data_IF_454216987173
#
_entry.id   IF_454216987173
#
_cell.length_a   1.000
_cell.length_b   1.000
_cell.length_c   1.000
_cell.angle_alpha   90.00
_cell.angle_beta   90.00
_cell.angle_gamma   90.00
#
_symmetry.space_group_name_H-M   'P 1'
#
loop_
_entity.id
_entity.type
_entity.pdbx_description
1 polymer ?
#
# COMPACT_ATOMS: atom_id res chain seq x y z
N UNK A 1 -16.98 5.42 -0.79
CA UNK A 1 -16.57 5.72 0.49
C UNK A 1 -17.36 6.71 1.30
N UNK A 2 -17.89 8.23 0.79
CA UNK A 2 -18.62 8.75 1.59
C UNK A 2 -19.79 8.31 1.54
N UNK A 3 -20.82 7.92 0.81
CA UNK A 3 -22.02 7.05 1.52
C UNK A 3 -21.83 6.02 2.01
N UNK A 4 -20.87 5.21 2.34
CA UNK A 4 -21.27 4.37 3.47
C UNK A 4 -20.97 4.82 4.50
N UNK A 5 -19.82 6.03 5.06
CA UNK A 5 -19.66 6.32 5.84
C UNK A 5 -20.81 6.97 6.33
N UNK A 6 -21.70 7.71 5.42
CA UNK A 6 -22.98 8.61 5.84
C UNK A 6 -24.26 7.58 6.62
N UNK A 7 -24.00 5.93 6.58
CA UNK A 7 -24.95 5.20 6.56
C UNK A 7 -24.25 4.30 7.87
N UNK A 8 -23.36 4.37 8.56
CA UNK A 8 -22.80 3.94 9.52
C UNK A 8 -23.45 5.12 10.64
N UNK A 9 -23.17 6.37 10.42
CA UNK A 9 -23.29 7.24 11.72
C UNK A 9 -24.72 7.39 12.50
N UNK A 10 -25.69 7.01 11.35
CA UNK A 10 -27.39 7.31 11.65
C UNK A 10 -27.20 6.11 12.48
N UNK A 11 -26.96 4.94 12.59
CA UNK A 11 -27.17 3.32 13.06
C UNK A 11 -26.87 3.47 14.79
N UNK A 12 -25.27 4.05 14.51
CA UNK A 12 -24.74 4.55 16.30
C UNK A 12 -26.40 5.30 16.68
N UNK A 13 -26.57 6.36 16.08
CA UNK A 13 -27.43 7.33 16.56
C UNK A 13 -28.29 6.93 16.93
N UNK A 14 -29.10 5.76 16.64
CA UNK A 14 -30.18 4.75 16.36
C UNK A 14 -30.01 4.16 17.59
N UNK A 15 -28.68 3.40 17.85
CA UNK A 15 -28.69 2.35 18.91
C UNK A 15 -28.42 3.52 20.51
N UNK A 16 -28.15 4.29 20.08
CA UNK A 16 -28.07 5.05 21.53
C UNK A 16 -29.63 5.45 22.06
N UNK A 17 -30.64 5.57 21.19
CA UNK A 17 -31.85 5.98 21.48
C UNK A 17 -32.34 5.07 21.69
N UNK A 18 -32.52 3.58 21.00
CA UNK A 18 -32.80 2.35 20.94
C UNK A 18 -32.26 1.81 22.80
N UNK A 19 -31.11 1.94 23.18
CA UNK A 19 -30.58 2.17 24.15
C UNK A 19 -31.56 2.86 25.49
N UNK A 20 -31.82 4.06 25.14
CA UNK A 20 -32.48 4.90 26.37
C UNK A 20 -33.50 4.34 26.29
N UNK A 21 -34.26 3.82 25.00
CA UNK A 21 -35.48 3.34 25.56
C UNK A 21 -35.71 2.29 26.25
N UNK A 22 -34.74 1.20 25.57
CA UNK A 22 -34.61 -0.12 26.80
C UNK A 22 -34.43 0.09 28.05
N UNK A 23 -33.65 0.89 28.81
CA UNK A 23 -33.71 1.10 30.48
C UNK A 23 -35.22 1.92 30.30
N UNK A 24 -35.94 3.30 29.95
CA UNK A 24 -37.24 3.16 30.26
C UNK A 24 -38.13 1.74 30.50
N UNK A 25 -38.77 1.10 29.51
CA UNK A 25 -39.48 -0.25 29.07
C UNK A 25 -39.35 -1.09 30.40
N UNK A 26 -37.50 -1.31 30.81
CA UNK A 26 -37.14 -2.17 31.85
C UNK A 26 -37.38 -2.23 32.88
N UNK A 27 -37.75 -0.84 33.40
CA UNK A 27 -37.95 -0.21 34.31
C UNK A 27 -39.47 -0.21 34.58
N UNK A 28 -39.93 -0.31 33.51
CA UNK A 28 -42.20 -0.36 33.21
C UNK A 28 -42.01 -1.48 33.21
N UNK A 29 -41.79 -2.18 32.93
CA UNK A 29 -42.02 -3.85 32.99
C UNK A 29 -41.84 -4.30 34.16
N UNK A 30 -40.44 -3.85 35.21
CA UNK A 30 -40.38 -3.79 36.28
C UNK A 30 -41.07 -4.20 37.46
N UNK A 31 -41.97 -2.54 37.29
CA UNK A 31 -42.66 -2.08 37.82
C UNK A 31 -44.08 -2.53 38.40
N UNK A 32 -44.69 -3.13 36.78
CA UNK A 32 -45.03 -3.54 36.55
C UNK A 32 -45.60 -5.01 36.90
N UNK A 33 -44.53 -5.93 36.89
CA UNK A 33 -44.40 -6.71 37.48
C UNK A 33 -44.52 -7.06 39.07
N UNK A 34 -43.82 -5.92 39.21
CA UNK A 34 -44.37 -5.70 41.23
C UNK A 34 -45.55 -5.38 41.08
N UNK A 35 -46.03 -4.57 40.80
CA UNK A 35 -47.44 -4.35 40.91
C UNK A 35 -48.46 -5.85 40.69
N UNK A 36 -48.13 -6.05 39.60
CA UNK A 36 -48.58 -7.52 39.63
C UNK A 36 -48.74 -8.70 40.84
N UNK A 37 -47.40 -9.04 41.25
CA UNK A 37 -47.17 -9.91 42.55
C UNK A 37 -47.58 -9.16 43.79
N UNK A 38 -47.71 -7.79 44.01
CA UNK A 38 -48.44 -7.10 45.13
C UNK A 38 -50.04 -7.20 45.04
N UNK A 39 -50.39 -7.43 43.91
CA UNK A 39 -52.05 -7.52 43.80
C UNK A 39 -52.29 -9.22 43.88
N UNK A 40 -51.58 -10.15 43.89
CA UNK A 40 -51.93 -11.79 44.24
C UNK A 40 -51.48 -11.95 45.52
N UNK A 41 -50.39 -10.90 46.24
CA UNK A 41 -50.24 -10.84 47.41
C UNK A 41 -51.17 -10.59 48.96
N UNK A 42 -51.64 -9.36 48.43
CA UNK A 42 -51.92 -8.62 49.40
C UNK A 42 -53.58 -8.07 48.88
N UNK A 43 -53.78 -7.93 47.65
CA UNK A 43 -55.40 -7.24 47.20
C UNK A 43 -56.78 -8.69 47.00
N UNK A 44 -57.42 -8.07 46.88
CA UNK A 44 -58.93 -8.90 46.97
C UNK A 44 -58.46 -9.85 45.66
N UNK A 45 -59.05 -11.10 46.25
CA UNK A 45 -58.38 -12.09 45.33
C UNK A 45 -59.73 -12.20 44.30
N UNK A 46 -61.01 -11.59 44.87
CA UNK A 46 -62.01 -12.30 44.60
C UNK A 46 -62.61 -10.78 42.97
N UNK A 47 -61.58 -9.80 43.34
CA UNK A 47 -61.77 -8.62 42.07
C UNK A 47 -60.68 -9.24 40.71
N UNK A 48 -61.79 -9.74 39.95
CA UNK A 48 -60.78 -10.26 39.05
C UNK A 48 -60.69 -9.48 37.78
N UNK A 49 -61.33 -8.58 37.58
CA UNK A 49 -61.25 -7.23 36.92
C UNK A 49 -59.64 -6.47 37.69
N UNK A 50 -59.48 -6.38 38.68
CA UNK A 50 -58.12 -5.69 39.02
C UNK A 50 -57.54 -6.18 38.51
N UNK A 51 -57.33 -8.22 39.03
CA UNK A 51 -56.16 -8.78 38.51
C UNK A 51 -56.10 -8.36 36.80
N UNK A 52 -56.85 -8.76 36.10
CA UNK A 52 -56.48 -9.12 34.82
C UNK A 52 -55.86 -7.90 34.50
N UNK A 53 -56.50 -6.64 35.06
CA UNK A 53 -55.88 -5.20 34.65
C UNK A 53 -54.04 -5.07 34.63
N UNK A 54 -53.87 -5.76 36.16
CA UNK A 54 -52.36 -5.75 36.32
C UNK A 54 -51.59 -7.17 35.48
N UNK A 55 -51.88 -8.10 35.61
CA UNK A 55 -51.85 -9.19 34.47
C UNK A 55 -51.67 -8.32 32.92
N UNK A 56 -52.42 -7.91 32.36
CA UNK A 56 -52.18 -7.47 31.08
C UNK A 56 -51.46 -6.39 30.86
N UNK A 57 -51.27 -5.30 32.14
CA UNK A 57 -50.14 -4.41 31.77
C UNK A 57 -48.65 -5.05 32.07
N UNK A 58 -48.63 -5.88 33.09
CA UNK A 58 -47.31 -6.46 32.74
C UNK A 58 -46.84 -6.96 31.31
N UNK A 59 -48.05 -8.25 31.12
CA UNK A 59 -47.97 -8.71 29.82
C UNK A 59 -47.51 -7.20 28.49
N UNK A 60 -48.10 -6.44 28.40
CA UNK A 60 -48.22 -5.15 27.71
C UNK A 60 -46.58 -5.00 27.74
N UNK A 61 -45.66 -4.56 29.22
CA UNK A 61 -44.81 -4.14 29.78
C UNK A 61 -43.62 -5.12 28.98
N UNK A 62 -43.54 -6.09 29.21
CA UNK A 62 -42.73 -7.52 28.31
C UNK A 62 -43.04 -7.73 27.15
N UNK A 63 -43.96 -7.64 26.35
CA UNK A 63 -44.07 -7.38 25.30
C UNK A 63 -42.89 -6.10 24.61
N UNK A 64 -43.42 -5.02 25.16
CA UNK A 64 -42.60 -3.70 24.77
C UNK A 64 -41.68 -4.02 24.98
N UNK A 65 -40.90 -4.26 25.89
CA UNK A 65 -39.18 -4.07 26.38
C UNK A 65 -38.68 -5.45 25.12
N UNK A 66 -39.61 -6.42 24.68
CA UNK A 66 -39.00 -7.75 24.23
C UNK A 66 -38.88 -7.02 22.85
N UNK A 67 -40.16 -6.31 22.19
CA UNK A 67 -39.55 -5.67 20.73
C UNK A 67 -38.60 -4.32 20.71
N UNK A 68 -38.11 -3.76 22.01
CA UNK A 68 -37.01 -3.06 21.85
C UNK A 68 -35.60 -3.74 21.73
N UNK A 69 -35.59 -5.03 22.50
CA UNK A 69 -34.87 -5.78 22.71
C UNK A 69 -34.42 -6.27 21.22
N UNK A 70 -35.37 -6.97 20.31
CA UNK A 70 -35.59 -7.65 18.89
C UNK A 70 -35.20 -6.15 18.00
N UNK A 71 -35.41 -5.16 18.18
CA UNK A 71 -35.32 -4.19 17.54
C UNK A 71 -33.70 -3.52 17.40
N UNK A 72 -33.06 -3.37 18.94
CA UNK A 72 -31.69 -3.56 18.92
C UNK A 72 -30.85 -4.43 18.25
N UNK A 73 -30.91 -6.17 18.46
CA UNK A 73 -30.60 -7.23 17.74
C UNK A 73 -30.22 -6.91 16.35
N UNK A 74 -31.87 -6.54 15.85
CA UNK A 74 -31.70 -6.22 14.51
C UNK A 74 -30.75 -4.79 13.83
N UNK A 75 -30.70 -3.77 14.41
CA UNK A 75 -29.84 -2.54 14.06
C UNK A 75 -28.51 -3.15 14.52
N UNK A 76 -28.20 -4.09 15.42
CA UNK A 76 -26.82 -4.55 15.75
C UNK A 76 -26.29 -5.36 14.76
N UNK A 77 -27.06 -6.11 13.54
CA UNK A 77 -26.85 -6.82 12.27
C UNK A 77 -26.32 -5.97 11.45
N UNK A 78 -27.44 -5.00 11.42
CA UNK A 78 -27.66 -4.10 9.91
C UNK A 78 -25.94 -3.15 9.97
N UNK A 79 -25.90 -2.63 11.21
CA UNK A 79 -24.36 -2.19 11.21
C UNK A 79 -23.34 -2.75 11.05
N UNK A 80 -23.28 -4.17 11.49
CA UNK A 80 -22.62 -5.15 11.48
C UNK A 80 -21.96 -5.59 9.91
N UNK A 81 -23.41 -5.62 9.18
CA UNK A 81 -23.24 -5.87 7.74
C UNK A 81 -22.92 -4.44 7.09
N UNK A 82 -23.08 -3.14 7.25
CA UNK A 82 -22.61 -2.44 6.79
C UNK A 82 -21.08 -1.74 7.21
N UNK A 83 -20.30 -2.10 8.29
CA UNK A 83 -19.11 -2.10 8.36
C UNK A 83 -18.81 -2.72 7.43
N UNK A 84 -18.95 -4.31 7.67
CA UNK A 84 -18.19 -5.29 6.74
C UNK A 84 -18.36 -4.66 5.23
N UNK A 85 -19.07 -4.53 5.06
CA UNK A 85 -19.27 -4.21 3.20
C UNK A 85 -18.03 -2.38 2.85
N UNK A 86 -18.17 -1.58 4.07
CA UNK A 86 -16.87 -0.68 3.96
C UNK A 86 -16.18 -1.05 4.08
N UNK A 87 -15.11 -1.68 4.60
CA UNK A 87 -14.18 -2.54 5.08
C UNK A 87 -13.94 -3.41 3.65
N UNK A 88 -14.80 -4.14 2.98
CA UNK A 88 -14.62 -4.19 1.57
C UNK A 88 -14.72 -3.71 0.97
N UNK A 89 -15.19 -2.97 0.26
CA UNK A 89 -15.31 -1.64 -0.68
C UNK A 89 -13.78 -0.58 -0.80
N UNK A 90 -13.08 -0.55 0.86
CA UNK A 90 -12.01 0.27 1.31
C UNK A 90 -11.31 -0.36 0.71
N UNK A 91 -10.70 -1.65 1.08
CA UNK A 91 -10.03 -2.94 0.41
C UNK A 91 -9.95 -3.05 -1.08
N UNK A 92 -11.11 -3.26 -1.51
CA UNK A 92 -11.04 -3.31 -3.30
C UNK A 92 -10.39 -1.98 -3.70
N UNK A 93 -11.45 -0.60 -3.54
CA UNK A 93 -10.57 0.78 -3.75
C UNK A 93 -8.60 0.87 -3.69
N UNK A 94 -8.37 0.10 -2.22
CA UNK A 94 -6.60 0.24 -1.91
C UNK A 94 -5.96 -0.88 -2.75
N UNK A 95 -6.49 -1.92 -3.43
CA UNK A 95 -6.13 -2.69 -4.12
C UNK A 95 -6.09 -2.39 -5.50
N UNK A 96 -7.11 -1.74 -5.80
CA UNK A 96 -7.38 -1.23 -7.39
C UNK A 96 -6.61 -0.31 -8.03
N UNK A 97 -5.89 0.52 -7.31
CA UNK A 97 -5.17 1.63 -7.01
C UNK A 97 -3.37 0.89 -6.55
N UNK A 98 -3.49 0.53 -6.09
CA UNK A 98 -1.83 -0.86 -5.62
C UNK A 98 -1.79 -1.36 -7.53
N UNK A 99 -2.71 -1.89 -7.67
CA UNK A 99 -2.75 -2.41 -9.64
C UNK A 99 -1.95 -1.60 -10.23
N UNK A 100 -3.35 -0.54 -10.17
CA UNK A 100 -3.03 0.63 -11.12
C UNK A 100 -1.45 0.94 -11.63
N UNK A 101 -1.15 1.21 -9.99
CA UNK A 101 0.82 1.76 -9.69
C UNK A 101 1.37 0.52 -10.08
N UNK A 102 1.06 -0.04 -10.36
CA UNK A 102 2.34 -1.74 -10.13
C UNK A 102 1.90 -2.31 -12.01
N UNK A 103 0.80 -1.89 -12.27
CA UNK A 103 0.31 -2.05 -14.04
C UNK A 103 1.36 -0.95 -14.93
N UNK A 104 1.65 0.55 -14.07
CA UNK A 104 2.29 1.39 -14.54
C UNK A 104 3.56 1.06 -14.62
N UNK A 105 4.17 0.82 -13.69
CA UNK A 105 5.57 0.78 -13.46
C UNK A 105 5.97 -0.83 -14.37
N UNK A 106 5.38 -1.78 -14.52
CA UNK A 106 5.16 -3.14 -15.29
C UNK A 106 5.50 -2.22 -16.94
N UNK A 107 4.99 -1.60 -17.21
CA UNK A 107 3.99 -1.24 -18.87
C UNK A 107 5.54 0.11 -18.94
N UNK A 108 6.33 0.64 -18.00
CA UNK A 108 6.99 1.53 -18.41
C UNK A 108 8.65 0.56 -18.26
N UNK A 109 8.61 -0.77 -17.17
CA UNK A 109 9.99 -1.61 -17.94
C UNK A 109 9.56 -2.08 -19.15
N UNK A 110 8.69 -2.35 -19.38
CA UNK A 110 8.32 -3.47 -20.65
C UNK A 110 8.73 -2.07 -22.02
N UNK A 111 8.28 -0.83 -21.60
CA UNK A 111 8.71 0.08 -22.82
C UNK A 111 10.03 0.31 -23.14
N UNK A 112 10.85 0.43 -21.69
CA UNK A 112 12.62 1.06 -21.31
C UNK A 112 13.09 -0.31 -22.30
N UNK A 113 12.82 -1.14 -21.82
CA UNK A 113 13.79 -2.73 -22.16
C UNK A 113 14.21 -3.08 -23.39
N UNK A 114 13.36 -2.47 -24.71
CA UNK A 114 13.59 -2.79 -26.19
C UNK A 114 14.76 -1.50 -26.34
N UNK A 115 14.55 -0.47 -26.06
CA UNK A 115 15.56 0.66 -26.26
C UNK A 115 16.89 0.14 -25.25
N UNK A 116 17.01 -0.06 -24.04
CA UNK A 116 18.24 -0.18 -23.53
C UNK A 116 18.97 -1.48 -24.11
N UNK A 117 17.98 -2.83 -24.80
CA UNK A 117 19.01 -3.85 -25.70
C UNK A 117 19.32 -2.98 -26.91
N UNK A 118 18.60 -2.26 -27.26
CA UNK A 118 19.24 -1.79 -28.92
C UNK A 118 20.19 -0.81 -28.83
N UNK A 119 20.59 -0.45 -27.54
CA UNK A 119 21.82 1.08 -27.53
C UNK A 119 22.56 -0.16 -27.02
N UNK A 120 22.52 -0.84 -26.31
CA UNK A 120 24.07 -1.93 -25.50
C UNK A 120 24.21 -3.00 -27.32
N UNK A 121 23.83 -2.94 -27.59
CA UNK A 121 23.92 -3.73 -29.15
C UNK A 121 24.54 -3.33 -29.74
N UNK A 122 24.12 -1.50 -30.28
CA UNK A 122 25.01 -0.59 -30.94
C UNK A 122 25.66 -0.23 -30.46
N UNK A 123 26.39 0.07 -29.30
CA UNK A 123 27.75 0.10 -27.89
C UNK A 123 28.47 -0.87 -27.96
N UNK A 124 27.73 -2.63 -28.31
CA UNK A 124 29.48 -3.56 -28.36
C UNK A 124 29.41 -3.43 -29.63
N UNK A 125 28.80 -3.62 -30.74
CA UNK A 125 29.32 -3.60 -32.46
C UNK A 125 30.26 -2.17 -32.64
N UNK A 126 30.05 -0.67 -32.25
CA UNK A 126 31.00 0.37 -32.18
C UNK A 126 32.12 0.32 -31.56
N UNK A 127 32.47 -0.52 -30.19
CA UNK A 127 33.13 -1.23 -29.84
C UNK A 127 34.47 -2.44 -30.35
N UNK A 128 33.15 -3.22 -31.14
CA UNK A 128 34.01 -4.10 -31.96
C UNK A 128 34.80 -3.96 -32.85
N UNK A 129 33.84 -3.07 -33.80
CA UNK A 129 34.79 -1.96 -34.80
C UNK A 129 36.45 -1.56 -34.33
N UNK A 130 36.07 -1.37 -33.46
CA UNK A 130 37.48 -0.82 -33.00
C UNK A 130 38.77 -1.92 -32.76
N UNK A 131 38.22 -3.18 -32.50
CA UNK A 131 39.21 -4.00 -32.27
C UNK A 131 40.46 -4.70 -32.33
N UNK A 132 40.54 -4.41 -33.97
CA UNK A 132 42.08 -4.63 -34.56
C UNK A 132 43.06 -3.43 -34.54
N UNK A 133 42.28 -2.33 -33.58
CA UNK A 133 43.47 -1.31 -33.12
C UNK A 133 43.29 -1.34 -31.85
N UNK A 134 42.57 -1.91 -31.06
CA UNK A 134 42.56 -1.82 -29.52
C UNK A 134 42.07 -3.34 -28.89
N UNK A 135 42.60 -3.87 -28.10
CA UNK A 135 42.30 -4.95 -27.89
C UNK A 135 40.77 -4.82 -26.27
N UNK A 136 41.65 -4.35 -25.53
CA UNK A 136 40.33 -3.90 -24.49
C UNK A 136 39.08 -3.60 -24.80
N UNK A 137 39.40 -2.83 -26.46
CA UNK A 137 37.91 -2.83 -26.17
C UNK A 137 36.92 -3.88 -26.89
N UNK A 138 37.48 -4.95 -27.35
CA UNK A 138 37.16 -6.10 -28.13
C UNK A 138 36.54 -6.94 -26.57
N UNK A 139 37.17 -6.49 -25.49
CA UNK A 139 36.80 -7.44 -24.42
C UNK A 139 35.89 -6.71 -23.43
N UNK A 140 35.62 -5.30 -23.70
CA UNK A 140 34.24 -4.39 -23.31
C UNK A 140 33.42 -4.81 -24.56
N UNK A 141 33.35 -5.17 -25.58
CA UNK A 141 32.88 -5.14 -26.86
C UNK A 141 31.93 -7.13 -26.25
N UNK A 142 32.75 -7.97 -25.81
CA UNK A 142 32.13 -9.33 -25.71
C UNK A 142 31.55 -9.13 -24.40
N UNK A 143 32.27 -8.14 -23.34
CA UNK A 143 31.18 -8.30 -22.17
C UNK A 143 29.55 -7.69 -22.32
N UNK A 144 29.40 -6.25 -23.07
CA UNK A 144 28.84 -5.94 -22.88
C UNK A 144 27.17 -6.69 -23.90
N UNK A 145 28.18 -7.37 -24.73
CA UNK A 145 27.11 -8.81 -25.92
C UNK A 145 26.76 -10.17 -24.84
N UNK A 146 27.72 -10.34 -23.58
CA UNK A 146 27.35 -11.22 -22.99
C UNK A 146 26.31 -11.05 -21.71
N UNK A 147 26.27 -9.41 -21.15
CA UNK A 147 25.49 -9.09 -20.65
C UNK A 147 23.87 -8.53 -21.12
N UNK A 148 23.52 -8.11 -22.54
CA UNK A 148 22.72 -7.98 -23.08
C UNK A 148 21.81 -9.16 -22.98
N UNK A 149 22.58 -10.46 -23.19
CA UNK A 149 22.29 -11.79 -23.67
C UNK A 149 21.69 -12.11 -22.36
N UNK A 150 21.96 -12.10 -21.47
CA UNK A 150 21.63 -12.70 -20.00
C UNK A 150 20.21 -11.40 -20.06
N UNK A 151 20.67 -10.22 -20.06
CA UNK A 151 19.52 -9.50 -19.61
C UNK A 151 18.18 -9.79 -20.59
N UNK A 152 18.52 -9.95 -21.62
CA UNK A 152 17.29 -10.73 -22.42
C UNK A 152 16.43 -11.56 -21.79
N UNK A 153 17.14 -12.91 -21.86
CA UNK A 153 16.92 -13.94 -21.36
C UNK A 153 16.09 -13.70 -20.14
N UNK A 154 16.65 -13.19 -18.83
CA UNK A 154 16.11 -12.41 -17.58
C UNK A 154 15.18 -11.97 -17.70
N UNK A 155 14.68 -10.96 -18.54
CA UNK A 155 13.50 -10.29 -18.69
C UNK A 155 12.20 -10.98 -19.53
N UNK A 156 12.55 -12.24 -20.49
CA UNK A 156 11.59 -12.83 -20.67
C UNK A 156 11.09 -13.86 -19.84
N UNK A 157 11.44 -13.70 -18.43
CA UNK A 157 10.85 -14.60 -17.57
C UNK A 157 10.37 -13.70 -16.71
N UNK A 158 11.06 -12.42 -16.23
CA UNK A 158 10.64 -12.01 -15.35
C UNK A 158 9.66 -10.86 -15.83
N UNK A 159 9.10 -10.45 -16.81
CA UNK A 159 8.26 -9.35 -16.97
C UNK A 159 6.99 -10.04 -17.88
N UNK A 160 6.82 -11.30 -17.95
CA UNK A 160 5.62 -12.49 -18.07
C UNK A 160 5.14 -12.66 -16.59
N UNK A 161 5.63 -12.84 -15.45
CA UNK A 161 5.43 -13.07 -14.19
C UNK A 161 5.08 -11.35 -13.93
N UNK A 162 5.63 -10.33 -13.82
CA UNK A 162 5.36 -8.96 -13.49
C UNK A 162 3.89 -8.51 -14.06
N UNK A 163 3.42 -9.45 -15.45
CA UNK A 163 2.62 -8.34 -16.14
C UNK A 163 0.71 -9.33 -15.52
N UNK A 164 1.75 -10.55 -14.39
CA UNK A 164 0.20 -10.82 -14.09
C UNK A 164 0.06 -10.50 -12.43
N UNK A 165 1.15 -9.83 -12.17
CA UNK A 165 1.37 -9.83 -10.87
C UNK A 165 0.05 -8.38 -10.51
N UNK A 166 -0.08 -7.01 -11.16
CA UNK A 166 -1.41 -6.23 -11.02
C UNK A 166 -2.80 -7.28 -10.56
N UNK A 167 -2.85 -8.08 -11.48
CA UNK A 167 -4.38 -9.06 -12.05
C UNK A 167 -4.50 -9.82 -10.14
N UNK A 168 -3.33 -10.36 -10.16
CA UNK A 168 -3.23 -11.16 -8.82
C UNK A 168 -3.53 -10.17 -7.29
N UNK A 169 -2.80 -9.10 -7.83
CA UNK A 169 -3.29 -7.79 -6.61
C UNK A 169 -4.60 -7.92 -6.44
N UNK A 170 -5.34 -7.41 -7.31
CA UNK A 170 -7.00 -6.71 -8.01
C UNK A 170 -7.72 -8.42 -6.93
N UNK A 171 -7.51 -8.95 -7.32
CA UNK A 171 -8.05 -10.70 -6.94
C UNK A 171 -7.55 -10.54 -5.56
N UNK A 172 -6.72 -10.18 -4.98
CA UNK A 172 -6.51 -10.43 -3.55
C UNK A 172 -5.71 -11.90 -3.30
N UNK A 173 -4.92 -12.17 -4.48
CA UNK A 173 -4.13 -13.41 -4.49
C UNK A 173 -2.71 -13.13 -4.31
N UNK A 174 -1.97 -11.62 -4.26
CA UNK A 174 -1.43 -11.44 -3.89
C UNK A 174 -1.74 -10.02 -3.02
N UNK A 175 -0.18 -9.91 -1.71
CA UNK A 175 -0.50 -8.59 -0.88
C UNK A 175 -0.25 -7.34 -1.55
N UNK A 176 -1.08 -6.22 -0.99
CA UNK A 176 -1.19 -5.33 -1.63
C UNK A 176 0.51 -4.47 -0.92
N UNK A 177 1.21 -4.35 -2.16
CA UNK A 177 2.75 -3.56 -1.82
C UNK A 177 3.29 -3.10 -1.67
N UNK A 178 3.87 -2.91 -0.40
CA UNK A 178 4.17 -1.78 0.89
C UNK A 178 5.03 -0.57 -0.10
N UNK A 179 4.64 0.42 0.51
CA UNK A 179 5.90 1.96 -0.59
C UNK A 179 7.18 1.47 -0.28
N UNK A 180 7.73 1.28 -1.52
CA UNK A 180 9.18 1.33 -1.62
C UNK A 180 9.30 2.19 0.00
N UNK A 181 10.65 1.83 0.38
CA UNK A 181 10.66 2.79 1.77
C UNK A 181 12.03 3.21 0.92
N UNK A 182 12.29 4.43 1.88
CA UNK A 182 13.69 5.55 0.94
C UNK A 182 14.67 4.84 0.95
N UNK A 183 14.65 4.59 -1.01
CA UNK A 183 16.39 4.05 -1.18
C UNK A 183 17.07 5.28 -0.48
N UNK A 184 17.84 4.59 0.49
CA UNK A 184 18.70 5.44 0.56
C UNK A 184 19.63 6.12 -0.51
N UNK A 185 19.46 7.23 -0.08
CA UNK A 185 20.83 8.12 -1.65
C UNK A 185 22.16 8.22 -0.79
N UNK A 186 22.89 6.81 -1.67
CA UNK A 186 24.29 6.71 -1.67
C UNK A 186 25.11 7.93 -1.74
N UNK A 187 25.48 8.99 -0.64
CA UNK A 187 26.15 10.08 -0.89
C UNK A 187 27.14 9.76 -2.16
N UNK A 188 27.67 10.40 -2.95
CA UNK A 188 28.58 10.30 -3.88
C UNK A 188 29.92 9.86 -2.63
N UNK A 189 30.55 9.07 -2.61
CA UNK A 189 31.73 9.21 -1.70
C UNK A 189 32.81 10.26 -1.59
N UNK A 190 33.17 11.28 -1.58
CA UNK A 190 33.99 12.26 -1.39
C UNK A 190 35.32 11.45 -2.17
N UNK A 191 36.17 11.24 -3.21
CA UNK A 191 37.14 10.88 -3.54
C UNK A 191 37.78 10.87 -2.54
N UNK A 192 38.48 9.42 -1.64
CA UNK A 192 39.14 9.04 -1.08
C UNK A 192 40.36 9.81 -0.96
N UNK A 193 41.02 10.35 -0.85
CA UNK A 193 42.15 10.92 -0.66
C UNK A 193 43.21 9.99 -1.36
N UNK A 194 43.59 10.04 -2.32
CA UNK A 194 44.46 8.58 -2.96
C UNK A 194 45.89 8.67 -1.54
N UNK A 195 46.02 7.71 -0.85
CA UNK A 195 47.12 7.48 0.64
C UNK A 195 48.58 8.16 -0.88
N UNK A 196 49.23 9.14 0.13
CA UNK A 196 50.53 9.59 -1.00
C UNK A 196 51.45 8.26 -1.30
N UNK A 197 51.41 7.88 -2.17
CA UNK A 197 52.42 6.73 -2.22
C UNK A 197 54.03 7.46 -2.06
N UNK A 198 54.36 6.97 -0.85
CA UNK A 198 55.47 7.31 -0.80
C UNK A 198 56.32 6.56 -1.92
N UNK A 199 57.22 7.74 -2.64
CA UNK A 199 57.93 7.19 -3.88
C UNK A 199 59.16 6.17 -3.36
N UNK A 200 59.17 5.27 -4.22
CA UNK A 200 60.58 4.33 -4.02
C UNK A 200 61.41 4.67 -3.93
N UNK A 201 62.47 4.04 -3.07
CA UNK A 201 64.23 5.11 -2.95
C UNK A 201 64.69 5.07 -4.09
N UNK A 202 64.56 3.92 -4.75
CA UNK A 202 65.19 3.59 -5.82
C UNK A 202 65.19 4.87 -6.96
N UNK A 203 63.59 5.71 -7.26
CA UNK A 203 63.17 6.59 -8.03
C UNK A 203 63.90 8.05 -7.54
N UNK A 204 64.31 7.79 -6.19
CA UNK A 204 64.86 8.93 -5.40
C UNK A 204 66.35 9.45 -5.97
N UNK A 205 67.00 8.21 -6.76
CA UNK A 205 68.14 8.40 -7.12
C UNK A 205 68.44 9.16 -8.77
N UNK A 206 67.36 9.16 -9.63
CA UNK A 206 66.95 9.46 -10.59
C UNK A 206 66.53 10.90 -10.71
N UNK A 207 67.66 12.16 -11.25
CA UNK A 207 67.17 13.04 -11.29
C UNK A 207 66.20 13.62 -12.15
N UNK A 208 65.07 13.39 -11.76
CA UNK A 208 63.65 14.06 -12.77
C UNK A 208 63.17 15.06 -11.94
N UNK A 209 63.28 16.10 -12.66
CA UNK A 209 62.79 17.51 -12.88
C UNK A 209 61.01 17.67 -13.04
N UNK A 210 60.77 18.61 -12.08
CA UNK A 210 59.36 17.72 -12.07
C UNK A 210 59.07 19.32 -12.59
N UNK A 211 58.08 19.27 -14.02
CA UNK A 211 57.83 20.25 -14.64
C UNK A 211 56.31 20.87 -14.48
N UNK A 212 55.87 21.39 -13.23
CA UNK A 212 55.13 22.65 -13.29
C UNK A 212 54.06 22.79 -14.02
N UNK A 213 53.26 22.90 -15.20
CA UNK A 213 52.27 23.17 -16.28
C UNK A 213 51.22 23.51 -16.05
N UNK A 214 50.97 23.80 -14.49
CA UNK A 214 49.49 24.27 -13.85
C UNK A 214 49.16 25.70 -14.59
N UNK A 215 50.04 26.29 -15.25
CA UNK A 215 50.08 27.40 -15.44
C UNK A 215 49.98 27.36 -17.07
N UNK A 216 49.81 26.82 -17.91
CA UNK A 216 49.93 26.72 -19.09
C UNK A 216 48.51 26.78 -19.60
N UNK A 217 47.63 28.07 -19.89
CA UNK A 217 46.68 27.84 -20.84
C UNK A 217 46.81 27.32 -21.91
N UNK A 218 46.01 26.40 -21.86
CA UNK A 218 45.66 25.32 -23.31
C UNK A 218 44.11 26.16 -24.22
N UNK A 219 44.50 27.31 -24.76
CA UNK A 219 42.76 27.98 -25.53
C UNK A 219 43.08 26.58 -26.88
N UNK A 220 41.67 26.53 -26.47
CA UNK A 220 41.16 25.37 -28.15
C UNK A 220 40.38 26.31 -28.67
N UNK A 221 40.48 26.77 -29.60
CA UNK A 221 40.04 27.49 -30.77
C UNK A 221 38.85 26.28 -31.40
N UNK A 222 37.56 26.88 -31.46
CA UNK A 222 36.54 25.86 -32.14
C UNK A 222 36.26 26.74 -33.08
N UNK A 223 36.61 26.46 -34.75
CA UNK A 223 35.51 27.13 -35.95
C UNK A 223 34.75 26.30 -35.86
N UNK A 224 33.54 27.32 -35.97
CA UNK A 224 31.93 26.93 -35.76
C UNK A 224 31.77 27.25 -37.25
N UNK A 225 31.34 26.37 -38.34
CA UNK A 225 31.08 26.94 -39.84
C UNK A 225 29.55 27.52 -39.56
N UNK A 226 29.36 28.57 -40.03
CA UNK A 226 28.60 29.57 -40.53
C UNK A 226 27.68 29.29 -41.46
N UNK A 227 26.40 28.48 -41.32
CA UNK A 227 25.29 28.75 -42.43
C UNK A 227 24.73 29.75 -43.13
#
# INVERSE_FOLDING_TARGET
MHQLEIVIAPFAKRGEQLAIKRVAAQAAADKAIKARQHALLSADLDDQRALDRVQSAAATASLDLAAIDDAIAVLAQQKAEAERQFAAERDRIERAAAAEKLTNQVDAIKAALPGYLEHSRVLADALSEISPWHFESDQIANFVQNTTAQVEVAANFAVAELAAMPEAVREGRQAIPGEPGPVPVIEPSEPAIAAQIEPDPVLRAAGFTVIDRSAEARSIEIEVPRA
#
